data_IF_316753139653
#
_entry.id   IF_316753139653
#
_cell.length_a   1.000
_cell.length_b   1.000
_cell.length_c   1.000
_cell.angle_alpha   90.00
_cell.angle_beta   90.00
_cell.angle_gamma   90.00
#
_symmetry.space_group_name_H-M   'P 1'
#
loop_
_entity.id
_entity.type
_entity.pdbx_description
1 polymer ?
#
# COMPACT_ATOMS: atom_id res chain seq x y z
N UNK A 1 -21.45 -7.90 -10.79
CA UNK A 1 -20.45 -7.73 -9.81
C UNK A 1 -19.45 -7.38 -10.49
N UNK A 2 -19.20 -6.06 -9.53
CA UNK A 2 -17.96 -5.16 -10.14
C UNK A 2 -16.86 -5.57 -9.33
N UNK A 3 -15.59 -6.10 -10.41
CA UNK A 3 -14.34 -6.63 -10.14
C UNK A 3 -14.08 -5.35 -9.47
N UNK A 4 -13.03 -5.77 -8.60
CA UNK A 4 -12.29 -4.79 -7.34
C UNK A 4 -11.46 -3.75 -8.44
N UNK A 5 -11.49 -2.63 -8.69
CA UNK A 5 -10.46 -2.13 -9.47
C UNK A 5 -9.10 -2.78 -9.64
N UNK A 6 -8.54 -2.26 -10.79
CA UNK A 6 -6.95 -2.68 -11.15
C UNK A 6 -6.28 -1.82 -9.68
N UNK A 7 -5.90 -2.40 -8.56
CA UNK A 7 -4.90 -1.49 -8.07
C UNK A 7 -3.70 -1.43 -8.55
N UNK A 8 -2.98 -1.98 -9.41
CA UNK A 8 -1.73 -1.48 -9.82
C UNK A 8 -2.11 -0.23 -10.87
N UNK A 9 -3.08 -0.18 -11.68
CA UNK A 9 -3.32 1.19 -12.41
C UNK A 9 -4.03 2.23 -11.47
N UNK A 10 -4.24 1.90 -10.59
CA UNK A 10 -5.01 3.09 -9.65
C UNK A 10 -3.42 3.63 -9.00
N UNK A 11 -2.63 2.88 -8.46
CA UNK A 11 -1.52 3.27 -7.75
C UNK A 11 -1.01 4.05 -8.81
N UNK A 12 -0.39 3.71 -10.31
CA UNK A 12 -0.54 4.41 -11.15
C UNK A 12 -0.78 5.97 -11.46
N UNK A 13 -1.78 6.07 -11.32
CA UNK A 13 -3.05 7.44 -10.85
C UNK A 13 -2.34 8.55 -10.12
N UNK A 14 -2.26 7.14 -9.00
CA UNK A 14 -1.78 7.64 -7.73
C UNK A 14 -0.83 9.03 -7.90
N UNK A 15 0.74 8.08 -8.31
CA UNK A 15 1.85 8.93 -8.91
C UNK A 15 1.67 9.48 -9.59
N UNK A 16 1.39 9.76 -10.50
CA UNK A 16 1.07 10.65 -11.23
C UNK A 16 0.25 11.59 -11.09
N UNK A 17 -0.43 11.64 -10.09
CA UNK A 17 -1.20 13.02 -9.23
C UNK A 17 -2.75 13.21 -9.89
N UNK A 18 -3.30 12.26 -10.59
CA UNK A 18 -4.65 12.23 -11.22
C UNK A 18 -5.15 11.10 -10.32
N UNK A 19 -5.04 10.39 -8.96
CA UNK A 19 -5.86 10.12 -8.76
C UNK A 19 -6.77 10.83 -7.36
N UNK A 20 -8.09 11.04 -7.55
CA UNK A 20 -9.38 11.77 -6.82
C UNK A 20 -9.15 11.54 -5.16
N UNK A 21 -9.16 9.98 -5.15
CA UNK A 21 -9.01 9.78 -3.41
C UNK A 21 -8.15 8.84 -3.24
N UNK A 22 -6.74 8.92 -2.94
CA UNK A 22 -5.58 8.27 -3.06
C UNK A 22 -5.80 6.86 -1.90
N UNK A 23 -6.40 7.15 -0.90
CA UNK A 23 -6.72 6.74 0.00
C UNK A 23 -7.56 5.53 -0.17
N UNK A 24 -8.23 5.12 -1.62
CA UNK A 24 -9.08 4.06 -1.44
C UNK A 24 -7.81 3.07 -2.00
N UNK A 25 -6.51 3.21 -2.31
CA UNK A 25 -5.18 2.38 -2.40
C UNK A 25 -4.44 2.52 -1.69
N UNK A 26 -4.06 3.50 -1.04
CA UNK A 26 -3.14 3.89 -0.05
C UNK A 26 -3.83 3.52 1.24
N UNK A 27 -2.45 3.55 1.92
CA UNK A 27 -3.06 3.09 3.79
C UNK A 27 -3.22 1.32 4.20
N UNK A 28 -4.09 1.30 5.22
CA UNK A 28 -4.27 -0.36 5.07
C UNK A 28 -5.72 -0.31 4.63
N UNK A 29 -5.76 -1.44 3.93
CA UNK A 29 -6.86 -2.21 3.34
C UNK A 29 -6.96 -3.64 3.64
N UNK A 30 -7.81 -4.47 3.33
CA UNK A 30 -8.79 -6.01 3.74
C UNK A 30 -7.60 -6.16 3.03
N UNK A 31 -7.40 -7.75 2.70
CA UNK A 31 -7.40 -8.77 1.49
C UNK A 31 -7.96 -9.79 1.95
N UNK A 32 -7.85 -10.61 1.02
CA UNK A 32 -8.60 -12.26 0.73
C UNK A 32 -8.08 -13.02 1.78
N UNK A 33 -7.05 -12.45 2.50
CA UNK A 33 -6.49 -12.94 3.81
C UNK A 33 -5.40 -11.93 4.41
N UNK A 34 -5.87 -11.96 5.31
CA UNK A 34 -5.10 -10.41 6.52
C UNK A 34 -5.47 -8.92 5.84
N UNK A 35 -4.55 -8.54 6.13
CA UNK A 35 -4.29 -7.40 5.47
C UNK A 35 -2.82 -6.55 4.69
N UNK A 36 -3.47 -6.16 4.17
CA UNK A 36 -2.08 -4.60 3.22
C UNK A 36 -1.60 -3.39 3.53
N UNK A 37 -0.61 -2.85 3.94
CA UNK A 37 -0.45 -1.61 3.55
C UNK A 37 0.15 -1.44 3.09
N UNK A 38 -0.17 -0.03 2.05
CA UNK A 38 0.43 0.56 0.79
C UNK A 38 0.65 1.81 1.43
N UNK A 39 2.14 2.03 0.86
CA UNK A 39 2.59 3.76 1.07
C UNK A 39 3.19 4.20 -0.19
N UNK A 40 3.02 5.45 -0.67
CA UNK A 40 3.63 6.35 -1.65
C UNK A 40 4.97 6.96 -0.64
N UNK A 41 6.35 6.74 -0.74
CA UNK A 41 7.66 7.28 -0.54
C UNK A 41 8.09 7.82 -1.40
N UNK A 42 8.74 8.41 -2.11
CA UNK A 42 9.22 8.84 -3.34
C UNK A 42 10.29 9.20 -2.67
N UNK A 43 11.37 8.70 -3.32
CA UNK A 43 13.03 9.01 -3.26
C UNK A 43 13.41 8.25 -1.61
N UNK A 44 12.67 7.08 -1.04
CA UNK A 44 13.10 6.84 0.22
C UNK A 44 13.72 5.40 -0.43
N UNK A 45 14.75 5.29 0.36
CA UNK A 45 15.85 3.89 -0.29
C UNK A 45 14.93 2.46 0.64
N UNK A 46 14.44 2.56 2.04
CA UNK A 46 13.68 1.66 2.60
C UNK A 46 11.77 2.45 3.53
N UNK A 47 11.17 1.63 3.85
CA UNK A 47 10.21 1.76 4.78
C UNK A 47 9.89 0.35 5.71
N UNK A 48 9.72 0.99 6.69
CA UNK A 48 8.95 0.37 7.91
C UNK A 48 7.91 0.85 8.21
N UNK A 49 7.04 -0.85 8.41
CA UNK A 49 5.27 -0.42 9.27
C UNK A 49 5.83 -0.37 10.82
N UNK A 50 5.33 -0.03 11.45
CA UNK A 50 5.57 0.08 12.51
C UNK A 50 3.74 -0.28 12.82
N UNK A 51 3.73 -1.25 14.10
CA UNK A 51 2.61 -1.17 14.80
C UNK A 51 2.63 -2.00 16.06
N UNK A 52 1.23 -2.28 16.94
CA UNK A 52 1.61 -2.65 18.39
C UNK A 52 1.85 -4.30 18.61
N UNK A 53 1.47 -4.94 17.25
CA UNK A 53 1.81 -6.21 16.61
C UNK A 53 3.43 -6.59 16.14
N UNK A 54 3.89 -5.63 15.25
CA UNK A 54 5.10 -5.76 14.65
C UNK A 54 5.32 -4.60 13.99
N UNK A 55 6.60 -4.50 13.80
CA UNK A 55 7.73 -4.00 13.29
C UNK A 55 8.39 -4.69 11.91
N UNK A 56 7.84 -4.12 10.63
CA UNK A 56 7.95 -5.28 9.28
C UNK A 56 8.80 -4.30 8.37
N UNK A 57 9.96 -4.52 7.54
CA UNK A 57 10.27 -4.10 6.12
C UNK A 57 9.55 -3.79 5.51
N UNK A 58 9.34 -3.32 4.80
CA UNK A 58 7.86 -3.00 3.53
C UNK A 58 8.77 -3.03 2.50
N UNK A 59 8.31 -4.22 1.09
CA UNK A 59 8.84 -4.30 0.02
C UNK A 59 8.24 -3.01 -1.01
N UNK A 60 9.31 -2.76 -1.65
CA UNK A 60 9.44 -1.91 -2.76
C UNK A 60 8.50 -2.69 -3.53
N UNK A 61 7.42 -2.41 -4.42
CA UNK A 61 7.04 -3.15 -5.24
C UNK A 61 7.23 -1.94 -6.50
N UNK A 62 7.39 -0.97 -6.68
CA UNK A 62 7.98 -0.22 -7.65
C UNK A 62 8.92 1.13 -7.31
N UNK A 63 9.71 1.22 -8.69
CA UNK A 63 11.08 2.21 -8.84
C UNK A 63 10.84 3.61 -8.14
N UNK A 64 8.91 3.79 -8.33
CA UNK A 64 8.32 5.81 -8.06
C UNK A 64 8.06 5.89 -6.68
N UNK A 65 8.47 4.35 -5.51
CA UNK A 65 8.58 4.18 -4.45
C UNK A 65 7.19 3.79 -3.71
N UNK A 66 6.39 2.88 -4.21
CA UNK A 66 5.62 2.54 -3.54
C UNK A 66 6.03 1.49 -3.10
N UNK A 67 5.64 1.22 -1.07
CA UNK A 67 6.01 0.00 -0.60
C UNK A 67 5.09 -0.11 -0.12
N UNK A 68 5.32 -2.03 -0.11
CA UNK A 68 3.89 -2.50 0.43
C UNK A 68 4.33 -3.70 2.11
N UNK A 69 3.78 -4.26 3.03
CA UNK A 69 3.34 -4.70 3.95
C UNK A 69 2.09 -5.68 3.93
N UNK A 70 2.31 -7.02 4.17
CA UNK A 70 1.01 -7.65 4.35
C UNK A 70 0.75 -8.38 6.12
N UNK A 71 0.15 -8.19 6.14
CA UNK A 71 0.04 -8.79 8.15
C UNK A 71 -1.07 -9.59 8.11
N UNK A 72 -1.11 -10.55 8.69
CA UNK A 72 -2.34 -11.55 9.27
C UNK A 72 -3.36 -10.69 10.23
N UNK A 73 -3.33 -9.83 10.19
CA UNK A 73 -4.01 -8.95 11.52
C UNK A 73 -4.21 -7.20 11.35
N UNK A 74 -5.13 -6.78 11.78
CA UNK A 74 -5.23 -4.83 11.83
C UNK A 74 -4.12 -4.45 12.11
N UNK A 75 -3.30 -3.89 11.54
CA UNK A 75 -1.98 -3.00 11.94
C UNK A 75 -2.30 -1.63 12.41
N UNK A 76 -3.38 -1.67 12.94
CA UNK A 76 -3.77 -0.44 14.47
C UNK A 76 -4.69 -1.28 15.44
#
# INVERSE_FOLDING_TARGET
>A
MLRAPDVAAELARVVAGEHRSPHDVLGPHRADSGWVVRVWRPGAEACLLLSDLARLEMVRVRDEGIFVAELAADPG
#
